data_IF_741848469372
#
_entry.id   IF_741848469372
#
_cell.length_a   1.000
_cell.length_b   1.000
_cell.length_c   1.000
_cell.angle_alpha   90.00
_cell.angle_beta   90.00
_cell.angle_gamma   90.00
#
_symmetry.space_group_name_H-M   'P 1'
#
loop_
_entity.id
_entity.type
_entity.pdbx_description
1 polymer ?
#
# COMPACT_ATOMS: atom_id res chain seq x y z
N UNK A 1 -5.94 13.96 -16.95
CA UNK A 1 -5.24 13.67 -15.75
C UNK A 1 -3.90 13.25 -16.07
N UNK A 2 -3.70 12.37 -16.80
CA UNK A 2 -1.92 12.87 -17.01
C UNK A 2 -1.46 14.13 -17.31
N UNK A 3 -1.92 14.60 -18.60
CA UNK A 3 -1.29 15.69 -19.00
C UNK A 3 -1.31 17.12 -17.82
N UNK A 4 -1.80 16.53 -17.17
CA UNK A 4 -2.04 17.54 -15.47
C UNK A 4 -1.08 17.18 -14.56
N UNK A 5 -0.42 16.14 -14.80
CA UNK A 5 0.65 15.20 -13.73
C UNK A 5 -0.06 15.09 -12.29
N UNK A 6 -1.57 14.89 -12.56
CA UNK A 6 -2.34 14.08 -11.48
C UNK A 6 -2.12 13.31 -11.48
N UNK A 7 -2.64 12.37 -9.92
CA UNK A 7 -2.32 11.04 -9.55
C UNK A 7 -3.97 10.85 -9.10
N UNK A 8 -4.30 9.37 -10.14
CA UNK A 8 -5.22 8.63 -9.28
C UNK A 8 -4.95 7.54 -8.75
N UNK A 9 -6.17 7.67 -7.88
CA UNK A 9 -5.96 7.14 -6.08
C UNK A 9 -7.27 6.49 -6.25
N UNK A 10 -7.51 5.01 -6.58
CA UNK A 10 -8.44 4.70 -6.26
C UNK A 10 -8.86 3.20 -5.51
N UNK A 11 -9.83 2.77 -5.15
CA UNK A 11 -9.61 1.39 -4.73
C UNK A 11 -11.16 0.42 -6.13
N UNK A 12 -10.31 -0.49 -6.52
CA UNK A 12 -11.58 -1.24 -7.72
C UNK A 12 -12.18 -2.51 -6.37
N UNK A 13 -13.25 -3.09 -7.12
CA UNK A 13 -13.74 -3.79 -6.51
C UNK A 13 -13.51 -5.32 -7.31
N UNK A 14 -14.04 -6.70 -6.89
CA UNK A 14 -13.76 -7.46 -7.52
C UNK A 14 -14.41 -8.17 -8.55
N UNK A 15 -14.65 -6.88 -9.99
CA UNK A 15 -15.47 -7.34 -10.57
C UNK A 15 -13.89 -7.38 -11.36
N UNK A 16 -13.47 -8.62 -12.26
CA UNK A 16 -12.57 -8.77 -13.43
C UNK A 16 -12.49 -7.61 -14.34
N UNK A 17 -13.92 -7.64 -15.11
CA UNK A 17 -14.14 -6.46 -15.79
C UNK A 17 -13.44 -5.05 -15.74
N UNK A 18 -13.73 -4.68 -14.47
CA UNK A 18 -13.50 -3.50 -14.00
C UNK A 18 -11.62 -3.19 -14.25
N UNK A 19 -11.49 -4.65 -13.35
CA UNK A 19 -9.28 -4.87 -13.10
C UNK A 19 -8.76 -4.73 -14.68
N UNK A 20 -9.90 -5.32 -15.42
CA UNK A 20 -9.34 -5.19 -17.19
C UNK A 20 -9.55 -3.82 -17.62
N UNK A 21 -10.36 -3.34 -17.54
CA UNK A 21 -10.51 -1.71 -17.90
C UNK A 21 -9.48 -1.00 -17.12
N UNK A 22 -8.82 -0.92 -16.16
CA UNK A 22 -8.18 -0.62 -15.16
C UNK A 22 -6.90 -0.74 -15.97
N UNK A 23 -6.61 -2.16 -16.76
CA UNK A 23 -5.66 -2.54 -17.22
C UNK A 23 -4.88 -1.51 -18.67
N UNK A 24 -6.28 -1.67 -19.04
CA UNK A 24 -6.21 -0.64 -20.64
C UNK A 24 -5.96 0.52 -20.29
N UNK A 25 -6.45 0.87 -19.07
CA UNK A 25 -5.86 2.75 -18.69
C UNK A 25 -4.74 2.66 -18.18
N UNK A 26 -3.65 1.40 -17.45
CA UNK A 26 -2.79 1.81 -17.55
C UNK A 26 -1.67 2.15 -18.49
N UNK A 27 -2.40 0.94 -19.65
CA UNK A 27 -1.69 1.13 -21.01
C UNK A 27 -1.22 2.14 -21.75
N UNK A 28 -2.71 2.76 -21.97
CA UNK A 28 -3.35 3.80 -22.85
C UNK A 28 -2.67 4.83 -22.42
N UNK A 29 -2.57 5.21 -21.08
CA UNK A 29 -2.12 6.26 -20.02
C UNK A 29 -0.64 5.93 -19.23
N UNK A 30 1.01 5.82 -20.14
CA UNK A 30 2.38 5.46 -19.70
C UNK A 30 2.18 5.89 -18.28
N UNK A 31 2.15 7.34 -18.38
CA UNK A 31 2.56 8.53 -17.68
C UNK A 31 1.61 8.53 -16.43
N UNK A 32 0.42 8.29 -16.49
CA UNK A 32 -0.57 8.31 -14.96
C UNK A 32 -0.12 7.78 -13.78
N UNK A 33 0.29 8.34 -13.12
CA UNK A 33 0.82 7.87 -11.80
C UNK A 33 -0.91 7.26 -11.33
N UNK A 34 -0.56 5.86 -10.74
CA UNK A 34 -1.92 4.83 -10.38
C UNK A 34 -1.52 4.37 -9.20
N UNK A 35 -2.55 4.66 -7.89
CA UNK A 35 -2.26 3.90 -6.24
C UNK A 35 -3.69 3.45 -6.45
N UNK A 36 -3.08 1.67 -6.19
CA UNK A 36 -4.72 1.06 -6.00
C UNK A 36 -4.45 0.71 -4.66
N UNK A 37 -5.63 1.14 -4.21
CA UNK A 37 -6.12 1.15 -2.85
C UNK A 37 -6.65 -0.27 -2.02
N UNK A 38 -6.18 -0.14 -0.59
CA UNK A 38 -7.06 -1.15 -0.04
C UNK A 38 -6.06 -2.58 0.24
N UNK A 39 -5.20 -2.67 -0.67
CA UNK A 39 -3.90 -3.59 -0.88
C UNK A 39 -4.57 -4.84 -1.79
N UNK A 40 -5.24 -4.51 -2.93
CA UNK A 40 -5.73 -5.01 -3.87
C UNK A 40 -6.84 -6.30 -4.07
N UNK A 41 -7.75 -5.31 -2.46
CA UNK A 41 -8.69 -6.17 -1.75
C UNK A 41 -8.16 -7.39 -1.68
N UNK A 42 -7.18 -7.39 -0.43
CA UNK A 42 -6.30 -8.57 -0.27
C UNK A 42 -6.83 -9.94 0.26
N UNK A 43 -7.96 -10.06 0.85
CA UNK A 43 -8.99 -11.04 1.31
C UNK A 43 -9.88 -11.60 0.55
N UNK A 44 -9.83 -11.00 -0.74
CA UNK A 44 -10.46 -11.64 -1.54
C UNK A 44 -10.05 -12.16 -3.01
N UNK A 45 -10.82 -13.37 -3.68
CA UNK A 45 -9.82 -14.21 -4.81
C UNK A 45 -9.04 -12.83 -6.01
N UNK A 46 -9.71 -11.29 -5.85
CA UNK A 46 -9.36 -10.40 -6.78
C UNK A 46 -7.89 -9.93 -6.39
N UNK A 47 -6.94 -10.44 -5.51
CA UNK A 47 -6.28 -9.62 -4.97
C UNK A 47 -4.65 -9.97 -5.88
N UNK A 48 -4.45 -11.48 -6.67
CA UNK A 48 -3.42 -11.42 -7.28
C UNK A 48 -3.77 -10.47 -8.44
N UNK A 49 -5.11 -10.84 -9.09
CA UNK A 49 -5.28 -10.02 -9.89
C UNK A 49 -4.93 -8.40 -10.07
N UNK A 50 -5.18 -7.86 -9.13
CA UNK A 50 -5.33 -6.32 -8.59
C UNK A 50 -4.26 -6.16 -8.49
N UNK A 51 -3.16 -6.52 -7.78
CA UNK A 51 -1.41 -6.23 -7.53
C UNK A 51 -1.28 -6.37 -8.57
N UNK A 52 -1.23 -7.43 -9.74
CA UNK A 52 -0.04 -7.34 -10.86
C UNK A 52 -0.66 -6.16 -11.65
N UNK A 53 -1.49 -5.59 -11.43
CA UNK A 53 -1.90 -4.05 -12.32
C UNK A 53 -0.30 -3.84 -12.17
N UNK A 54 0.28 -3.24 -11.35
CA UNK A 54 1.56 -2.68 -11.00
C UNK A 54 2.70 -3.48 -12.13
N UNK A 55 2.54 -4.71 -12.58
CA UNK A 55 3.17 -4.69 -13.71
C UNK A 55 2.72 -4.20 -15.03
N UNK A 56 1.39 -3.82 -15.36
CA UNK A 56 1.05 -3.09 -16.53
C UNK A 56 1.31 -1.75 -16.91
N UNK A 57 2.14 -1.24 -15.65
CA UNK A 57 2.68 0.19 -16.09
C UNK A 57 3.80 0.70 -14.91
N UNK A 58 4.54 1.70 -15.81
CA UNK A 58 5.77 1.98 -14.25
C UNK A 58 5.39 2.89 -13.33
N UNK A 59 4.15 3.53 -13.39
CA UNK A 59 3.83 4.43 -12.47
C UNK A 59 2.67 3.63 -11.55
N UNK A 60 2.33 2.81 -11.19
CA UNK A 60 1.62 2.07 -10.58
C UNK A 60 1.61 1.43 -9.41
N UNK A 61 1.65 2.00 -7.98
CA UNK A 61 1.60 1.39 -6.83
C UNK A 61 0.51 0.84 -5.97
N UNK A 62 0.46 -0.06 -5.09
CA UNK A 62 -0.42 -0.83 -4.68
C UNK A 62 -0.17 -0.14 -3.32
N UNK A 63 -1.15 0.30 -2.83
CA UNK A 63 -1.51 1.73 -1.64
C UNK A 63 -2.00 -0.01 -0.07
N UNK A 64 -1.48 0.27 1.02
CA UNK A 64 -1.98 -1.03 2.20
C UNK A 64 -3.15 -0.30 2.32
N UNK A 65 -4.02 1.07 2.16
CA UNK A 65 -4.75 1.22 3.22
C UNK A 65 -5.37 0.67 3.70
N UNK A 66 -5.97 0.09 5.35
CA UNK A 66 -6.49 -0.48 6.11
C UNK A 66 -6.36 -1.99 6.00
N UNK A 67 -4.83 -2.11 5.55
CA UNK A 67 -4.74 -4.00 5.58
C UNK A 67 -5.22 -4.57 6.66
N UNK A 68 -4.48 -4.01 8.19
CA UNK A 68 -5.04 -3.94 9.32
C UNK A 68 -6.32 -4.27 9.64
N UNK A 69 -7.52 -3.70 9.38
CA UNK A 69 -9.07 -3.72 9.00
C UNK A 69 -9.48 -5.07 8.33
N UNK A 70 -8.62 -5.15 7.05
CA UNK A 70 -9.31 -6.28 6.32
C UNK A 70 -8.34 -7.63 6.90
N UNK A 71 -7.60 -7.88 7.94
CA UNK A 71 -6.98 -8.80 9.14
C UNK A 71 -7.64 -8.74 10.29
N UNK A 72 -8.85 -7.90 11.04
CA UNK A 72 -9.05 -7.33 12.10
C UNK A 72 -9.47 -8.62 12.93
N UNK A 73 -9.85 -9.44 12.23
CA UNK A 73 -9.40 -11.16 12.98
C UNK A 73 -9.16 -11.65 13.66
N UNK A 74 -7.78 -11.82 13.05
CA UNK A 74 -6.59 -12.22 13.38
C UNK A 74 -5.75 -11.58 14.86
N UNK A 75 -6.27 -10.44 15.11
CA UNK A 75 -5.50 -9.40 16.00
C UNK A 75 -4.06 -9.44 16.08
N UNK A 76 -3.42 -8.14 16.66
CA UNK A 76 -2.03 -8.12 16.78
C UNK A 76 -1.22 -9.02 17.19
N UNK A 77 -0.42 -9.66 16.41
CA UNK A 77 0.64 -8.70 15.21
C UNK A 77 -0.04 -8.94 13.77
N UNK A 78 -0.92 -9.51 13.47
CA UNK A 78 -1.69 -9.56 12.18
C UNK A 78 -0.67 -10.78 11.19
N UNK A 79 -0.21 -12.02 11.40
CA UNK A 79 0.67 -12.57 10.75
C UNK A 79 0.47 -12.22 9.21
N UNK A 80 -1.15 -12.77 8.91
CA UNK A 80 -1.21 -13.46 7.18
C UNK A 80 -1.18 -11.70 6.91
N UNK A 81 -1.43 -10.53 7.38
CA UNK A 81 -1.12 -9.37 6.62
C UNK A 81 0.41 -8.91 6.01
N UNK A 82 1.64 -9.97 6.88
CA UNK A 82 2.78 -9.97 6.66
C UNK A 82 2.37 -10.52 5.43
N UNK A 83 2.55 -11.89 5.75
CA UNK A 83 2.53 -13.02 4.28
C UNK A 83 1.94 -12.52 3.04
N UNK A 84 0.87 -11.55 3.21
CA UNK A 84 0.18 -10.84 2.07
C UNK A 84 1.08 -9.93 1.42
N UNK A 85 1.58 -9.52 2.18
CA UNK A 85 3.23 -7.92 1.98
C UNK A 85 3.84 -8.94 1.31
N UNK A 86 4.46 -9.60 1.48
CA UNK A 86 5.76 -10.70 0.98
C UNK A 86 5.25 -11.34 -0.13
N UNK A 87 3.78 -11.63 -0.13
CA UNK A 87 3.58 -12.36 -1.41
C UNK A 87 3.35 -11.05 -2.19
N UNK A 88 2.78 -10.18 -2.35
CA UNK A 88 2.92 -9.06 -3.38
C UNK A 88 3.54 -8.72 -3.39
N UNK A 89 5.23 -8.77 -2.76
CA UNK A 89 6.33 -8.30 -2.96
C UNK A 89 6.64 -9.14 -4.19
N UNK A 90 6.93 -10.42 -3.54
CA UNK A 90 7.32 -11.87 -4.71
C UNK A 90 6.85 -11.36 -6.32
N UNK A 91 5.36 -11.09 -6.30
CA UNK A 91 4.55 -10.98 -8.11
C UNK A 91 5.03 -9.73 -7.99
N UNK A 92 5.52 -8.63 -7.44
CA UNK A 92 5.52 -7.37 -8.13
C UNK A 92 7.16 -6.23 -7.83
N UNK A 93 7.39 -6.71 -6.92
CA UNK A 93 8.77 -6.22 -5.95
C UNK A 93 7.94 -4.92 -4.77
N UNK A 94 9.16 -5.39 -4.01
CA UNK A 94 8.88 -4.45 -2.78
C UNK A 94 8.90 -2.89 -3.23
N UNK A 95 9.17 -2.17 -3.86
CA UNK A 95 9.21 -0.64 -4.57
C UNK A 95 7.79 -0.43 -5.46
N UNK A 96 6.88 -1.78 -5.63
CA UNK A 96 5.44 -1.24 -5.91
C UNK A 96 4.73 -1.34 -5.21
N UNK A 97 4.75 -1.58 -4.01
CA UNK A 97 4.00 -1.40 -2.01
C UNK A 97 4.52 -0.38 -1.81
N UNK A 98 3.38 0.19 -0.98
CA UNK A 98 3.68 1.50 -0.26
C UNK A 98 2.30 1.15 0.74
N UNK A 99 2.97 1.84 2.27
CA UNK A 99 1.90 1.54 3.60
C UNK A 99 0.77 2.76 3.53
N UNK A 100 -0.38 2.67 3.34
CA UNK A 100 -1.58 3.26 4.08
C UNK A 100 -2.36 3.12 5.26
N UNK A 101 -2.70 4.57 5.78
CA UNK A 101 -3.07 4.47 7.00
C UNK A 101 -4.87 4.20 7.21
N UNK A 102 -5.36 4.53 6.06
CA UNK A 102 -6.69 4.40 6.47
C UNK A 102 -7.58 5.11 7.41
N UNK A 103 -6.89 6.34 7.88
CA UNK A 103 -7.52 7.51 8.49
C UNK A 103 -8.45 8.14 7.90
N UNK A 104 -9.78 8.11 8.86
CA UNK A 104 -9.97 7.91 10.23
C UNK A 104 -10.32 6.66 10.44
N UNK A 105 -10.37 5.70 9.09
CA UNK A 105 -11.22 4.63 9.59
C UNK A 105 -10.51 3.51 10.83
N UNK A 106 -8.75 3.03 10.84
CA UNK A 106 -8.03 2.62 11.34
C UNK A 106 -8.45 3.10 13.06
N UNK A 107 -8.48 3.59 13.05
CA UNK A 107 -8.13 4.09 14.41
C UNK A 107 -9.51 4.01 15.25
N UNK A 108 -10.83 3.61 14.62
CA UNK A 108 -11.79 3.51 15.04
C UNK A 108 -11.98 1.61 15.76
N UNK A 109 -10.90 1.08 15.62
CA UNK A 109 -10.68 -0.53 15.60
C UNK A 109 -8.98 -0.28 16.12
N UNK A 110 -8.22 0.49 16.17
CA UNK A 110 -7.03 0.23 16.56
C UNK A 110 -6.46 1.50 17.18
N UNK A 111 -5.04 1.54 17.44
CA UNK A 111 -4.82 3.51 17.52
C UNK A 111 -3.48 3.06 16.02
N UNK A 112 -3.31 4.41 15.88
CA UNK A 112 -2.45 4.54 14.68
C UNK A 112 -1.41 3.97 14.67
N UNK A 113 -0.16 3.67 16.00
CA UNK A 113 0.85 2.85 16.22
C UNK A 113 0.90 1.62 15.55
N UNK A 114 -0.66 0.82 15.80
CA UNK A 114 -0.37 -0.34 16.15
C UNK A 114 -0.58 -0.63 14.23
N UNK A 115 -1.40 0.55 13.36
CA UNK A 115 -1.47 0.47 11.98
C UNK A 115 -0.64 0.33 11.33
N UNK A 116 0.42 -0.10 11.72
CA UNK A 116 2.33 0.11 11.05
C UNK A 116 3.14 -0.90 12.01
N UNK A 117 3.23 -0.36 13.41
CA UNK A 117 3.97 -0.91 13.96
C UNK A 117 4.36 -2.57 14.29
N UNK A 118 3.51 -3.59 13.56
CA UNK A 118 3.38 -4.78 12.80
C UNK A 118 4.66 -5.07 12.12
N UNK A 119 4.40 -3.94 10.89
CA UNK A 119 5.74 -4.80 10.09
C UNK A 119 6.74 -4.14 10.62
N UNK A 120 7.10 -2.77 11.23
CA UNK A 120 8.66 -2.23 12.26
C UNK A 120 8.94 -4.07 13.46
N UNK A 121 7.69 -4.55 13.80
CA UNK A 121 8.10 -5.46 14.50
C UNK A 121 8.31 -6.76 13.46
N UNK A 122 7.87 -6.98 12.83
CA UNK A 122 8.09 -8.58 11.89
C UNK A 122 9.62 -9.15 11.69
N UNK A 123 9.76 -10.07 11.58
CA UNK A 123 11.29 -10.40 11.86
C UNK A 123 11.43 -11.35 10.25
N UNK A 124 10.06 -11.29 9.53
CA UNK A 124 9.65 -11.56 7.64
C UNK A 124 9.65 -10.56 7.35
N UNK A 125 10.61 -9.44 7.33
CA UNK A 125 10.66 -8.52 6.25
C UNK A 125 12.07 -7.94 6.51
N UNK A 126 13.07 -7.76 5.88
CA UNK A 126 14.60 -6.90 6.03
C UNK A 126 14.15 -5.42 6.50
N UNK A 127 14.96 -4.98 6.87
CA UNK A 127 15.01 -3.10 7.33
C UNK A 127 14.86 -2.23 5.60
N UNK A 128 15.36 -2.93 5.05
CA UNK A 128 15.37 -1.98 3.54
C UNK A 128 13.71 -2.34 2.91
N UNK A 129 12.98 -3.63 3.50
CA UNK A 129 11.84 -3.91 2.82
C UNK A 129 10.83 -2.78 4.03
N UNK A 130 11.05 -2.68 5.13
CA UNK A 130 10.37 -1.91 5.98
C UNK A 130 10.45 -0.62 5.63
N UNK A 131 11.54 -0.14 5.32
CA UNK A 131 11.69 1.41 4.82
C UNK A 131 10.96 1.88 3.97
N UNK A 132 11.05 0.83 2.33
CA UNK A 132 10.62 0.79 1.35
C UNK A 132 9.19 0.46 1.86
N UNK A 133 8.40 0.16 2.01
CA UNK A 133 7.17 -0.22 2.31
C UNK A 133 6.22 0.97 3.34
N UNK A 134 7.21 1.32 4.42
CA UNK A 134 6.45 2.38 5.45
C UNK A 134 6.60 3.41 5.32
N UNK A 135 7.37 4.02 3.91
CA UNK A 135 7.70 5.51 3.66
C UNK A 135 8.37 5.97 2.02
N UNK A 136 9.13 5.29 1.72
CA UNK A 136 10.44 5.44 1.01
C UNK A 136 9.64 5.54 -0.56
N UNK A 137 8.98 4.39 -0.51
CA UNK A 137 8.25 4.55 -1.92
C UNK A 137 6.87 5.44 -2.03
N UNK A 138 6.52 5.72 -1.16
CA UNK A 138 5.59 6.81 -1.00
C UNK A 138 6.10 8.18 -1.25
N UNK A 139 7.44 8.35 -0.74
CA UNK A 139 8.15 9.81 -1.33
C UNK A 139 7.93 10.08 -2.50
N UNK A 140 8.80 8.34 -2.74
CA UNK A 140 9.06 8.50 -4.38
C UNK A 140 7.90 9.07 -5.34
N UNK A 141 6.92 8.08 -4.81
CA UNK A 141 5.42 7.94 -5.89
C UNK A 141 4.87 9.56 -6.01
N UNK A 142 4.75 10.06 -4.45
CA UNK A 142 3.75 11.15 -4.65
C UNK A 142 4.76 12.27 -4.96
N UNK A 143 6.55 12.09 -5.10
CA UNK A 143 7.09 13.18 -5.73
C UNK A 143 7.68 14.20 -4.08
N UNK A 144 7.43 13.90 -2.94
CA UNK A 144 7.85 14.61 -1.88
C UNK A 144 8.88 15.21 -1.52
N UNK A 145 8.54 16.47 -1.20
CA UNK A 145 10.51 16.99 -1.37
C UNK A 145 10.25 17.92 -0.42
N UNK A 146 12.04 17.97 0.87
CA UNK A 146 11.47 18.97 2.10
C UNK A 146 11.05 18.33 3.23
N UNK A 147 11.01 16.68 2.86
CA UNK A 147 10.25 16.71 4.31
C UNK A 147 11.06 16.86 5.43
N UNK A 148 10.12 17.57 6.76
CA UNK A 148 10.58 18.17 8.11
C UNK A 148 11.19 17.14 8.36
N UNK A 149 11.78 17.07 9.28
CA UNK A 149 12.24 16.77 10.69
C UNK A 149 11.33 16.50 11.39
N UNK A 150 10.68 15.84 12.05
CA UNK A 150 9.19 15.63 13.08
C UNK A 150 10.15 15.59 14.15
N UNK A 151 9.65 16.47 15.53
CA UNK A 151 10.13 16.33 16.09
C UNK A 151 9.96 15.39 17.13
N UNK A 152 11.03 14.94 17.98
CA UNK A 152 11.15 14.21 19.01
C UNK A 152 9.83 14.14 20.11
N UNK A 153 8.92 12.89 19.79
CA UNK A 153 8.03 13.31 21.03
C UNK A 153 8.47 11.49 22.29
N UNK A 154 9.08 12.61 22.90
CA UNK A 154 9.69 11.92 23.84
C UNK A 154 8.75 10.92 24.72
N UNK A 155 7.29 11.07 24.82
CA UNK A 155 6.58 10.29 25.12
C UNK A 155 5.87 9.19 24.25
N UNK A 156 5.79 9.39 23.43
CA UNK A 156 5.33 7.71 22.28
C UNK A 156 6.77 7.02 21.87
N UNK A 157 7.92 7.16 22.64
CA UNK A 157 8.55 5.61 22.72
C UNK A 157 9.19 4.80 23.59
N UNK A 158 8.32 4.89 24.39
CA UNK A 158 8.31 4.44 25.67
C UNK A 158 7.06 3.33 25.74
#
# INVERSE_FOLDING_TARGET
MEEQEMILSMCLGTDENQISEMKEIIQECPNLKVAIGHFGMVTTPAFESQVKLALAGRNVTIEAGGITWLYNSEFYPYPNAIRSIKQAADWVGMDRLMWGSDYPRTITAITYKMSYDFVLKSNELTAEEKEMFLGKNAVQFYGFKNLPDLPYIKNMSE
#
